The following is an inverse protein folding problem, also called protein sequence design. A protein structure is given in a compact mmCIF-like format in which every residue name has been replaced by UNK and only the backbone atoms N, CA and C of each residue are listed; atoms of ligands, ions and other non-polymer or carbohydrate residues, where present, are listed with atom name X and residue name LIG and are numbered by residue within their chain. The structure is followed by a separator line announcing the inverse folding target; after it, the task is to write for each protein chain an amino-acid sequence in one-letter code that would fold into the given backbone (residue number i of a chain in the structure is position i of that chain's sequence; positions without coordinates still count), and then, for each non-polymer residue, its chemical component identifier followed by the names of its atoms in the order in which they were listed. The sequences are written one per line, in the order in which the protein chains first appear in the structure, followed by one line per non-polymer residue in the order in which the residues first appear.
data_IF_853875726201
#
_entry.id   IF_853875726201
#
_cell.length_a   1.000
_cell.length_b   1.000
_cell.length_c   1.000
_cell.angle_alpha   90.00
_cell.angle_beta   90.00
_cell.angle_gamma   90.00
#
_symmetry.space_group_name_H-M   'P 1'
#
loop_
_entity.id
_entity.type
_entity.pdbx_description
1 polymer ?
#
# COMPACT_ATOMS: atom_id res chain seq x y z
N UNK A 1 -6.24 -2.46 -18.84
CA UNK A 1 -5.04 -2.93 -17.65
C UNK A 1 -4.18 -3.15 -19.02
N UNK A 2 -2.54 -2.93 -18.45
CA UNK A 2 -1.99 -2.70 -19.39
C UNK A 2 -0.30 -3.64 -18.01
N UNK A 3 0.14 -4.60 -18.83
CA UNK A 3 1.63 -5.52 -18.07
C UNK A 3 2.78 -4.96 -18.66
N UNK A 4 3.67 -4.55 -18.06
CA UNK A 4 4.61 -4.55 -18.76
C UNK A 4 5.79 -5.52 -19.19
N UNK A 5 6.13 -5.64 -20.46
CA UNK A 5 6.74 -6.91 -20.94
C UNK A 5 7.82 -6.86 -20.24
N UNK A 6 8.26 -5.62 -19.60
CA UNK A 6 10.11 -5.76 -18.79
C UNK A 6 9.63 -6.33 -17.75
N UNK A 7 9.00 -6.17 -17.04
CA UNK A 7 8.75 -5.83 -15.28
C UNK A 7 8.03 -6.77 -14.58
N UNK A 8 7.12 -7.50 -15.59
CA UNK A 8 5.48 -7.80 -15.53
C UNK A 8 4.55 -7.07 -14.98
N UNK A 9 4.64 -5.85 -13.98
CA UNK A 9 3.76 -4.75 -13.30
C UNK A 9 2.91 -4.75 -14.11
N UNK A 10 1.61 -4.46 -13.49
CA UNK A 10 -0.13 -4.45 -14.24
C UNK A 10 0.16 -2.53 -14.11
N UNK A 11 -0.43 -1.79 -15.24
CA UNK A 11 -0.71 -0.74 -14.70
C UNK A 11 -2.02 0.02 -15.34
N UNK A 12 -3.14 0.55 -14.56
CA UNK A 12 -3.99 1.30 -15.57
C UNK A 12 -4.03 2.07 -16.88
N UNK A 13 -2.34 2.52 -16.96
CA UNK A 13 -2.31 3.62 -18.58
C UNK A 13 -1.61 2.25 -19.38
N UNK A 14 -1.53 2.02 -20.39
CA UNK A 14 -1.10 1.57 -21.43
C UNK A 14 0.30 2.21 -21.32
N UNK A 15 1.58 1.61 -21.76
CA UNK A 15 2.97 2.85 -21.42
C UNK A 15 3.12 3.21 -20.31
N UNK A 16 2.29 2.65 -19.27
CA UNK A 16 3.34 3.95 -18.00
C UNK A 16 4.72 4.02 -17.52
N UNK A 17 4.56 5.33 -17.59
CA UNK A 17 6.46 5.71 -17.40
C UNK A 17 6.62 4.79 -15.57
N UNK A 18 7.44 4.05 -15.31
CA UNK A 18 7.60 3.58 -14.05
C UNK A 18 9.11 2.96 -14.52
N UNK A 19 9.45 2.76 -13.27
CA UNK A 19 11.24 2.33 -13.19
C UNK A 19 11.14 0.59 -13.35
N UNK A 20 12.11 0.12 -14.36
CA UNK A 20 12.07 -1.32 -14.39
C UNK A 20 12.87 -2.40 -14.04
N UNK A 21 13.81 -1.25 -12.97
CA UNK A 21 14.64 -2.18 -12.07
C UNK A 21 14.20 -3.34 -11.28
N UNK A 22 15.15 -4.34 -11.09
CA UNK A 22 14.96 -5.68 -10.62
C UNK A 22 14.39 -4.98 -9.00
N UNK A 23 13.35 -5.47 -8.41
CA UNK A 23 13.04 -5.67 -7.23
C UNK A 23 13.33 -6.00 -6.29
N UNK A 24 13.65 -5.71 -5.19
CA UNK A 24 14.24 -5.85 -3.91
C UNK A 24 13.35 -7.09 -3.23
N UNK A 25 14.40 -8.07 -2.63
CA UNK A 25 13.64 -8.83 -1.94
C UNK A 25 12.90 -8.25 -0.66
N UNK A 26 11.91 -8.75 -0.24
CA UNK A 26 10.92 -8.43 0.70
C UNK A 26 11.75 -8.27 2.57
N UNK A 27 12.78 -9.38 2.17
CA UNK A 27 13.37 -9.40 3.95
C UNK A 27 14.38 -7.98 3.80
N UNK A 28 14.98 -7.75 2.43
CA UNK A 28 15.81 -6.47 2.63
C UNK A 28 15.26 -5.06 3.61
N UNK A 29 13.61 -4.88 3.22
CA UNK A 29 13.18 -4.08 3.73
C UNK A 29 12.95 -3.71 5.32
N UNK A 30 13.37 -5.01 5.92
CA UNK A 30 13.22 -5.10 7.30
C UNK A 30 14.14 -5.33 8.01
N UNK A 31 15.61 -5.52 7.18
CA UNK A 31 16.90 -5.92 7.65
C UNK A 31 17.08 -4.50 8.72
N UNK A 32 17.58 -4.72 10.03
CA UNK A 32 18.25 -4.24 11.19
C UNK A 32 17.02 -3.42 11.40
N UNK A 33 15.02 -3.64 10.99
CA UNK A 33 14.74 -3.37 11.84
C UNK A 33 14.44 -4.06 13.36
N UNK A 34 13.61 -3.18 14.22
CA UNK A 34 12.79 -3.94 14.82
C UNK A 34 12.20 -5.14 14.54
N UNK A 35 11.84 -6.61 15.42
CA UNK A 35 10.80 -7.75 15.14
C UNK A 35 9.73 -6.83 14.76
N UNK A 36 8.79 -6.09 15.37
CA UNK A 36 7.46 -5.41 15.83
C UNK A 36 6.96 -4.93 14.41
N UNK A 37 7.90 -4.21 13.56
CA UNK A 37 7.77 -3.43 12.23
C UNK A 37 7.43 -4.24 11.06
N UNK A 38 8.35 -5.73 11.27
CA UNK A 38 8.06 -6.88 10.05
C UNK A 38 6.29 -7.60 10.83
N UNK A 39 6.15 -7.65 12.03
CA UNK A 39 4.94 -8.61 12.45
C UNK A 39 3.61 -7.47 12.49
N UNK A 40 4.04 -5.85 12.08
CA UNK A 40 3.08 -5.06 11.60
C UNK A 40 3.14 -5.45 10.22
N UNK A 41 3.73 -4.97 9.49
CA UNK A 41 3.58 -5.74 8.12
C UNK A 41 2.78 -6.79 7.75
N UNK A 42 3.22 -8.11 8.26
CA UNK A 42 2.68 -9.21 7.93
C UNK A 42 1.45 -9.24 8.67
N UNK A 43 0.77 -8.58 9.54
CA UNK A 43 -0.52 -8.19 9.72
C UNK A 43 -1.24 -7.20 8.74
N UNK A 44 -0.84 -6.53 8.33
CA UNK A 44 -1.27 -5.19 7.07
C UNK A 44 -1.43 -6.76 5.96
N UNK A 45 -0.76 -7.39 5.53
CA UNK A 45 -0.65 -8.47 4.49
C UNK A 45 -2.13 -9.29 4.71
N UNK A 46 -2.02 -10.00 6.01
CA UNK A 46 -2.94 -10.80 6.23
C UNK A 46 -4.50 -10.14 5.91
N UNK A 47 -4.67 -8.88 6.79
CA UNK A 47 -5.87 -8.55 6.21
C UNK A 47 -6.42 -8.37 4.85
N UNK A 48 -4.95 -7.76 4.11
CA UNK A 48 -5.28 -7.22 2.76
C UNK A 48 -5.60 -8.46 2.22
N UNK A 49 -4.78 -9.40 2.20
CA UNK A 49 -5.15 -10.81 1.33
C UNK A 49 -6.22 -11.46 1.90
N UNK A 50 -7.00 -10.99 2.92
CA UNK A 50 -8.72 -11.61 2.96
C UNK A 50 -9.48 -10.70 2.21
N UNK A 51 -9.59 -9.86 1.96
CA UNK A 51 -10.48 -8.80 0.25
C UNK A 51 -9.98 -9.58 -0.73
N UNK A 52 -8.96 -10.10 -1.28
CA UNK A 52 -8.56 -10.78 -2.80
C UNK A 52 -7.56 -11.00 -2.93
N UNK A 53 -6.97 -11.33 -4.69
CA UNK A 53 -5.58 -11.26 -4.67
C UNK A 53 -5.20 -9.96 -4.33
N UNK A 54 -3.74 -10.20 -3.96
CA UNK A 54 -2.88 -8.82 -3.50
C UNK A 54 -1.34 -9.36 -3.86
N UNK A 55 -0.62 -8.78 -4.31
CA UNK A 55 0.85 -8.70 -5.22
C UNK A 55 1.43 -7.59 -4.56
N UNK A 56 2.69 -8.87 -3.83
CA UNK A 56 3.23 -7.51 -2.67
C UNK A 56 4.70 -7.34 -3.71
N UNK A 57 5.09 -5.95 -3.76
CA UNK A 57 6.27 -5.40 -4.70
C UNK A 57 6.65 -4.82 -4.10
N UNK A 58 7.99 -5.50 -3.53
CA UNK A 58 9.42 -4.87 -2.76
C UNK A 58 9.95 -4.45 -3.74
N UNK A 59 10.07 -2.51 -3.81
CA UNK A 59 10.22 -1.97 -4.67
C UNK A 59 11.64 -1.28 -3.48
N UNK A 60 12.57 -0.22 -4.49
CA UNK A 60 14.15 -0.05 -3.89
C UNK A 60 13.79 0.53 -2.95
N UNK A 61 12.52 1.57 -2.31
CA UNK A 61 12.18 2.64 -1.38
C UNK A 61 11.37 2.22 -0.24
N UNK A 62 10.34 1.19 -0.75
CA UNK A 62 9.19 0.54 -0.13
C UNK A 62 8.95 -0.72 -0.87
N UNK A 63 7.48 -0.60 -0.22
CA UNK A 63 6.71 -2.12 -0.33
C UNK A 63 5.60 -1.61 -0.59
N UNK A 64 5.41 -2.04 -2.30
CA UNK A 64 3.46 -1.74 -2.24
C UNK A 64 3.02 -2.67 -2.19
N UNK A 65 1.60 -2.30 -1.98
CA UNK A 65 0.58 -3.36 -2.05
C UNK A 65 -0.45 -3.51 -3.27
N UNK A 66 -0.49 -4.12 -4.59
CA UNK A 66 -1.13 -3.95 -6.07
C UNK A 66 -2.02 -5.34 -5.77
N UNK A 67 -3.27 -4.60 -6.42
CA UNK A 67 -4.51 -5.24 -6.91
C UNK A 67 -4.30 -5.15 -8.48
N UNK A 68 -5.10 -4.29 -8.66
CA UNK A 68 -4.95 -4.12 -10.44
C UNK A 68 -3.91 -3.01 -10.52
N UNK A 69 -4.26 -1.82 -9.60
CA UNK A 69 -3.21 -0.84 -9.32
C UNK A 69 -3.01 -1.22 -7.67
N UNK A 70 -1.66 -0.45 -7.82
CA UNK A 70 -0.96 0.09 -5.96
C UNK A 70 -2.39 0.70 -5.63
N UNK A 71 -2.42 -0.02 -4.30
CA UNK A 71 -3.15 1.48 -3.58
C UNK A 71 -3.00 1.55 -1.65
N UNK A 72 -1.62 0.36 -2.10
CA UNK A 72 -0.72 1.01 -0.66
C UNK A 72 0.53 0.64 -0.52
N UNK A 73 1.29 1.32 -0.11
CA UNK A 73 2.51 1.47 0.50
C UNK A 73 3.26 1.53 1.58
N UNK A 74 4.27 0.96 1.95
CA UNK A 74 4.96 0.69 3.39
C UNK A 74 6.07 1.04 2.90
N UNK A 75 7.01 1.91 4.26
CA UNK A 75 8.32 2.29 4.03
C UNK A 75 9.01 1.76 5.55
N UNK A 76 9.36 0.76 6.09
CA UNK A 76 9.60 -0.10 7.12
C UNK A 76 10.61 1.44 8.10
N UNK A 77 10.60 1.36 8.52
CA UNK A 77 11.60 2.34 9.93
C UNK A 77 11.99 1.72 11.17
N UNK A 78 12.86 2.23 12.18
CA UNK A 78 13.72 1.28 12.72
C UNK A 78 12.66 0.55 13.63
N UNK A 79 11.91 1.12 14.32
CA UNK A 79 11.38 1.26 15.26
C UNK A 79 9.55 0.92 15.26
N UNK A 80 8.91 1.60 14.00
CA UNK A 80 7.87 1.52 13.08
C UNK A 80 7.34 1.16 11.77
N UNK A 81 6.32 1.22 11.76
CA UNK A 81 5.90 0.59 9.99
C UNK A 81 5.24 2.38 9.25
N UNK A 82 6.06 3.09 8.34
CA UNK A 82 5.16 4.28 8.00
C UNK A 82 4.63 3.55 6.82
N UNK A 83 3.63 4.59 6.05
CA UNK A 83 3.06 3.71 4.89
C UNK A 83 1.82 4.95 4.58
N UNK A 84 1.28 4.95 3.52
CA UNK A 84 -0.13 5.56 3.44
C UNK A 84 -0.79 4.27 2.14
N UNK A 85 -1.91 5.03 2.30
CA UNK A 85 -3.26 4.25 1.34
C UNK A 85 -3.56 5.24 1.06
N UNK A 86 -4.41 5.05 -1.02
CA UNK A 86 -5.40 5.87 -1.80
C UNK A 86 -6.36 5.27 -1.32
N UNK A 87 -7.46 6.17 -1.49
CA UNK A 87 -8.55 6.52 -0.73
C UNK A 87 -9.40 7.35 -1.84
N UNK A 88 -10.56 6.74 -2.67
CA UNK A 88 -11.71 7.56 -3.09
C UNK A 88 -12.18 8.53 -2.37
N UNK A 89 -11.65 9.00 -1.26
CA UNK A 89 -12.09 10.29 -0.34
C UNK A 89 -10.99 11.08 0.30
N UNK A 90 -11.67 11.85 0.92
CA UNK A 90 -10.32 12.46 1.90
C UNK A 90 -11.31 11.61 3.32
N UNK A 91 -10.50 11.19 4.22
CA UNK A 91 -10.61 11.19 5.38
C UNK A 91 -9.87 11.93 6.40
N UNK A 92 -10.77 13.05 7.47
CA UNK A 92 -10.18 13.71 8.31
C UNK A 92 -9.72 12.81 9.27
N UNK A 93 -8.28 12.24 10.16
CA UNK A 93 -8.22 11.06 11.24
C UNK A 93 -7.49 11.89 11.77
N UNK A 94 -6.40 12.36 13.34
CA UNK A 94 -5.46 12.40 13.62
C UNK A 94 -4.90 10.86 13.53
N UNK A 95 -4.81 9.97 12.71
CA UNK A 95 -4.27 9.09 12.52
C UNK A 95 -3.31 9.11 11.32
N UNK A 96 -3.79 10.33 10.45
CA UNK A 96 -3.24 10.16 8.82
C UNK A 96 -2.34 11.71 9.35
N UNK A 97 -0.97 11.90 9.62
CA UNK A 97 -0.33 12.84 9.72
C UNK A 97 0.15 13.59 8.29
N UNK A 98 -0.39 13.20 7.58
CA UNK A 98 -0.54 13.91 5.77
C UNK A 98 -1.25 13.46 4.98
N UNK A 99 -2.46 14.32 4.11
CA UNK A 99 -3.32 13.91 3.44
C UNK A 99 -3.03 14.75 2.29
N UNK A 100 -2.46 14.32 1.09
CA UNK A 100 -2.37 14.35 -0.42
C UNK A 100 -3.32 14.06 -1.71
N UNK A 101 -4.13 15.12 -1.74
CA UNK A 101 -5.45 15.09 -2.73
C UNK A 101 -4.67 15.18 -4.24
N UNK A 102 -4.63 14.16 -4.50
CA UNK A 102 -4.33 14.51 -6.28
C UNK A 102 -5.35 14.77 -7.33
N UNK A 103 -6.44 14.37 -7.01
CA UNK A 103 -7.70 14.44 -7.80
C UNK A 103 -8.91 14.23 -6.90
N UNK A 104 -10.33 14.21 -7.04
CA UNK A 104 -11.60 13.79 -6.14
C UNK A 104 -11.54 12.64 -5.36
N UNK A 105 -11.22 11.58 -6.32
CA UNK A 105 -11.41 10.31 -6.05
C UNK A 105 -9.96 9.18 -5.65
N UNK A 106 -9.11 9.92 -5.73
CA UNK A 106 -7.48 9.73 -5.58
C UNK A 106 -7.07 10.56 -4.29
N UNK A 107 -6.76 10.17 -3.31
CA UNK A 107 -6.85 11.05 -2.16
C UNK A 107 -5.87 9.82 -0.82
N UNK A 108 -4.44 10.33 -1.04
CA UNK A 108 -3.39 9.86 -0.07
C UNK A 108 -3.36 10.03 1.14
N UNK A 109 -2.77 8.95 2.16
CA UNK A 109 -3.30 9.25 3.42
C UNK A 109 -2.28 8.39 3.96
N UNK A 110 -1.05 9.47 4.69
CA UNK A 110 -0.10 9.08 5.11
C UNK A 110 -0.35 8.64 6.85
N UNK A 111 0.39 7.84 7.18
CA UNK A 111 0.04 7.07 8.71
C UNK A 111 1.08 6.31 9.09
N UNK A 112 1.37 6.26 10.39
CA UNK A 112 1.93 5.33 11.27
C UNK A 112 1.72 4.23 11.93
N UNK A 113 2.22 3.23 12.00
CA UNK A 113 1.66 1.80 12.53
C UNK A 113 3.11 1.60 13.72
N UNK A 114 2.52 1.20 14.58
CA UNK A 114 3.41 1.02 16.17
C UNK A 114 4.05 -0.06 16.43
N UNK A 115 2.58 -1.57 16.17
CA UNK A 115 2.59 -2.19 16.55
C UNK A 115 1.59 -3.01 15.41
N UNK A 116 1.28 -4.34 15.50
CA UNK A 116 0.22 -5.19 15.04
C UNK A 116 -1.25 -4.46 15.87
N UNK A 117 -1.44 -4.24 16.78
CA UNK A 117 -2.79 -3.83 17.55
C UNK A 117 -2.85 -2.72 16.60
N UNK A 118 -1.76 -1.79 15.78
CA UNK A 118 -2.02 -0.76 15.44
C UNK A 118 -3.04 -0.81 14.20
N UNK A 119 -3.15 -2.38 13.56
CA UNK A 119 -3.77 -2.50 12.51
C UNK A 119 -5.30 -3.04 12.92
N UNK A 120 -6.52 -2.49 13.54
CA UNK A 120 -7.20 -2.12 14.17
C UNK A 120 -8.73 -2.63 13.45
N UNK A 121 -9.68 -2.06 13.91
CA UNK A 121 -10.80 -2.36 12.97
C UNK A 121 -10.98 -1.13 12.32
N UNK A 122 -10.85 -0.22 12.71
CA UNK A 122 -10.63 1.18 11.62
C UNK A 122 -9.82 1.25 10.99
N UNK A 123 -8.44 0.77 10.88
CA UNK A 123 -7.55 0.68 9.84
C UNK A 123 -8.02 -0.30 8.70
N UNK A 124 -8.50 -1.28 9.43
CA UNK A 124 -9.07 -2.54 8.62
C UNK A 124 -10.10 -1.90 7.51
N UNK A 125 -11.16 -1.26 7.83
CA UNK A 125 -11.74 -0.30 7.29
C UNK A 125 -11.54 0.62 6.12
N UNK A 126 -10.50 0.95 6.43
CA UNK A 126 -9.52 2.17 5.18
C UNK A 126 -9.18 1.23 4.50
N UNK A 127 -8.33 -0.09 5.17
CA UNK A 127 -7.78 -1.04 4.17
C UNK A 127 -8.50 -1.35 3.25
N UNK A 128 -9.82 -1.53 3.76
CA UNK A 128 -10.67 -2.74 2.50
C UNK A 128 -11.36 -1.30 1.39
N UNK A 129 -10.99 -0.52 1.88
CA UNK A 129 -11.43 1.40 1.16
C UNK A 129 -10.64 1.25 -0.29
N UNK A 130 -9.30 0.93 0.69
CA UNK A 130 -8.22 0.90 -0.15
C UNK A 130 -7.80 0.06 -1.04
N UNK A 131 -8.23 -0.92 -1.30
CA UNK A 131 -8.71 -2.28 -1.87
C UNK A 131 -9.23 -2.08 -2.78
N UNK A 132 -10.84 -1.71 -2.90
CA UNK A 132 -11.48 -1.25 -3.87
C UNK A 132 -11.11 -0.19 -4.64
N UNK A 133 -10.32 0.59 -4.10
CA UNK A 133 -9.81 1.59 -5.55
C UNK A 133 -8.59 0.71 -5.90
N UNK A 134 -7.58 0.15 -5.37
CA UNK A 134 -6.59 -0.80 -6.24
C UNK A 134 -7.45 -1.56 -7.00
N UNK A 135 -8.58 -2.37 -6.92
CA UNK A 135 -9.30 -3.12 -7.87
C UNK A 135 -10.39 -2.05 -9.01
N UNK A 136 -9.89 -0.60 -8.88
CA UNK A 136 -10.45 0.38 -9.61
C UNK A 136 -11.99 -0.05 -9.27
N UNK A 137 -12.62 -0.39 -8.11
CA UNK A 137 -14.12 -0.67 -8.41
C UNK A 137 -14.71 1.00 -8.06
N UNK A 138 -13.73 1.81 -7.50
CA UNK A 138 -14.17 3.54 -7.31
C UNK A 138 -14.77 3.93 -8.31
N UNK A 139 -14.36 3.54 -9.85
CA UNK A 139 -14.49 4.06 -11.51
C UNK A 139 -15.72 3.50 -11.67
N UNK A 140 -16.29 2.41 -11.40
CA UNK A 140 -17.37 2.16 -11.75
C UNK A 140 -18.55 2.89 -11.47
N UNK A 141 -19.67 3.08 -12.31
CA UNK A 141 -21.03 4.08 -11.74
C UNK A 141 -21.89 3.00 -11.66
#
# INVERSE_FOLDING_TARGET
MWACPRCGRTFASRNQVHTCAPLRGLDAHFARRSPVVRATFDRVLAVAASFGPVQVLPEKTRIALHARMSFAAFMPRQNWLTGHLVLARRVDSPRFGRIDVFSPRNVVHTFRLDSPAAVDEEFTGWLAEAYQVGMQHHLRR
#
